data_IF_824969294997
#
_entry.id   IF_824969294997
#
_cell.length_a   1.000
_cell.length_b   1.000
_cell.length_c   1.000
_cell.angle_alpha   90.00
_cell.angle_beta   90.00
_cell.angle_gamma   90.00
#
_symmetry.space_group_name_H-M   'P 1'
#
loop_
_entity.id
_entity.type
_entity.pdbx_description
1 polymer ?
#
# COMPACT_ATOMS: atom_id res chain seq x y z
N UNK A 1 -10.33 -12.26 9.98
CA UNK A 1 -9.22 -11.11 10.29
C UNK A 1 -9.87 -10.50 8.59
N UNK A 2 -10.38 -9.79 8.59
CA UNK A 2 -10.70 -8.83 7.24
C UNK A 2 -9.52 -8.66 6.46
N UNK A 3 -9.88 -7.88 4.90
CA UNK A 3 -8.15 -8.24 4.26
C UNK A 3 -8.77 -7.18 3.20
N UNK A 4 -7.83 -6.10 2.47
CA UNK A 4 -8.11 -6.02 1.22
C UNK A 4 -7.17 -6.28 -0.03
N UNK A 5 -7.86 -6.11 -0.85
CA UNK A 5 -7.36 -6.88 -2.07
C UNK A 5 -7.34 -5.45 -3.05
N UNK A 6 -5.80 -5.19 -3.52
CA UNK A 6 -5.72 -4.25 -4.78
C UNK A 6 -5.18 -4.61 -5.84
N UNK A 7 -5.74 -4.70 -7.09
CA UNK A 7 -4.89 -4.70 -8.32
C UNK A 7 -4.81 -3.27 -8.72
N UNK A 8 -3.66 -3.05 -9.61
CA UNK A 8 -3.39 -2.28 -10.38
C UNK A 8 -3.00 -2.66 -12.04
N UNK A 9 -3.70 -2.57 -12.85
CA UNK A 9 -3.59 -2.23 -14.28
C UNK A 9 -2.50 -2.03 -14.99
N UNK A 10 -1.95 -2.24 -15.70
CA UNK A 10 -0.39 -1.85 -16.67
C UNK A 10 -0.62 -2.33 -17.82
N UNK A 11 -0.80 -2.05 -18.78
CA UNK A 11 -0.69 -2.72 -20.21
C UNK A 11 -1.07 -3.98 -20.57
N UNK A 12 -1.86 -4.50 -20.14
CA UNK A 12 -2.21 -5.82 -20.60
C UNK A 12 -1.61 -6.60 -19.15
N UNK A 13 -0.97 -6.44 -17.95
CA UNK A 13 -0.87 -6.64 -16.48
C UNK A 13 -1.31 -6.45 -15.44
N UNK A 14 -1.84 -7.39 -14.91
CA UNK A 14 -2.16 -6.82 -13.22
C UNK A 14 -1.40 -7.30 -12.32
N UNK A 15 -1.05 -6.04 -11.61
CA UNK A 15 0.42 -6.24 -10.49
C UNK A 15 -0.59 -6.32 -8.75
N UNK A 16 -0.94 -7.65 -8.22
CA UNK A 16 -1.56 -7.81 -7.27
C UNK A 16 -0.42 -6.59 -6.04
N UNK A 17 -1.02 -6.03 -5.49
CA UNK A 17 -0.50 -5.67 -4.16
C UNK A 17 -0.76 -6.21 -2.99
N UNK A 18 0.64 -7.02 -2.41
CA UNK A 18 0.51 -8.03 -0.93
C UNK A 18 -0.22 -6.89 0.11
N UNK A 19 -1.31 -7.27 0.92
CA UNK A 19 -2.28 -6.73 1.49
C UNK A 19 -1.47 -6.27 2.90
N UNK A 20 -0.27 -6.82 2.95
CA UNK A 20 0.74 -6.49 4.11
C UNK A 20 1.10 -4.74 3.58
N UNK A 21 1.39 -4.68 2.21
CA UNK A 21 1.94 -3.54 2.23
C UNK A 21 0.57 -2.30 1.83
N UNK A 22 -0.52 -2.26 1.88
CA UNK A 22 -1.60 -1.50 2.17
C UNK A 22 -2.37 -1.01 2.71
N UNK A 23 -2.02 -1.93 4.05
CA UNK A 23 -2.12 -1.15 5.92
C UNK A 23 -0.64 -1.22 6.94
N UNK A 24 -1.25 -0.02 7.78
CA UNK A 24 -0.23 0.02 8.81
C UNK A 24 -1.10 -0.37 10.07
N UNK A 25 -0.78 -0.63 11.09
CA UNK A 25 -0.66 -0.56 12.60
C UNK A 25 -0.85 0.75 13.11
N UNK A 26 -1.57 1.38 13.71
CA UNK A 26 -1.76 2.15 14.48
C UNK A 26 -2.30 2.06 15.75
N UNK A 27 -1.68 3.05 16.66
CA UNK A 27 -2.40 2.94 18.13
C UNK A 27 -3.02 4.53 18.25
N UNK A 28 -4.13 4.51 18.43
CA UNK A 28 -5.65 5.89 18.63
C UNK A 28 -5.60 5.88 20.07
N UNK A 29 -5.18 6.89 20.92
CA UNK A 29 -5.82 7.25 22.08
C UNK A 29 -6.68 7.96 21.97
N UNK A 30 -8.04 7.73 23.03
CA UNK A 30 -9.32 8.19 22.67
C UNK A 30 -9.11 9.14 24.07
N UNK A 31 -9.95 10.39 24.13
CA UNK A 31 -10.21 11.21 25.18
C UNK A 31 -10.15 10.46 26.08
N UNK A 32 -10.68 9.43 26.63
CA UNK A 32 -10.93 8.82 27.94
C UNK A 32 -9.61 8.23 28.15
N UNK A 33 -8.53 8.30 27.97
CA UNK A 33 -7.24 7.84 28.03
C UNK A 33 -7.25 6.14 26.92
N UNK A 34 -8.12 5.23 26.90
CA UNK A 34 -7.45 4.33 26.37
C UNK A 34 -6.96 4.51 25.04
N UNK A 35 -6.15 3.07 25.03
CA UNK A 35 -5.59 2.65 23.62
C UNK A 35 -6.07 1.88 23.09
N UNK A 36 -6.29 2.35 21.89
CA UNK A 36 -6.88 1.24 20.65
C UNK A 36 -6.25 1.06 19.58
N UNK A 37 -6.42 -0.08 18.46
CA UNK A 37 -5.51 -0.22 17.61
C UNK A 37 -6.70 -0.10 16.55
N UNK A 38 -5.86 0.63 15.21
CA UNK A 38 -6.55 1.01 13.90
C UNK A 38 -5.75 0.01 12.81
N UNK A 39 -6.55 -0.39 12.16
CA UNK A 39 -5.52 -0.18 10.79
C UNK A 39 -6.25 0.46 10.13
N UNK A 40 -4.71 1.62 9.25
CA UNK A 40 -4.99 2.60 8.52
C UNK A 40 -4.16 2.38 7.24
N UNK A 41 -5.31 2.93 6.13
CA UNK A 41 -4.49 2.90 4.54
C UNK A 41 -3.18 3.25 4.64
N UNK A 42 -2.27 2.75 3.87
CA UNK A 42 -1.35 3.48 2.84
C UNK A 42 -1.67 4.54 1.96
N UNK A 43 -2.69 4.14 1.53
CA UNK A 43 -3.34 4.97 0.31
C UNK A 43 -3.51 5.95 0.91
N UNK A 44 -3.37 7.38 0.70
CA UNK A 44 -3.48 8.52 1.52
C UNK A 44 -3.95 9.56 0.23
N UNK A 45 -4.57 10.63 0.18
CA UNK A 45 -5.09 11.96 -0.92
C UNK A 45 -3.74 12.40 -0.71
N UNK A 46 -3.58 13.01 -1.70
CA UNK A 46 -2.37 14.30 -1.41
C UNK A 46 -2.53 14.84 -2.75
N UNK A 47 -2.96 16.61 -2.52
CA UNK A 47 -2.62 17.35 -3.96
C UNK A 47 -2.09 18.06 -3.83
N UNK A 48 -1.27 18.21 -4.57
CA UNK A 48 0.03 19.38 -4.98
C UNK A 48 -0.23 20.04 -6.33
N UNK A 49 0.09 21.05 -5.91
CA UNK A 49 0.17 22.21 -6.63
C UNK A 49 -1.04 22.45 -8.15
N UNK A 50 -2.03 21.87 -7.84
CA UNK A 50 -3.48 21.40 -8.78
C UNK A 50 -3.08 20.63 -9.84
N UNK A 51 -2.74 19.50 -10.04
CA UNK A 51 -2.10 18.04 -10.39
C UNK A 51 -3.28 17.36 -9.36
N UNK A 52 -4.52 17.08 -9.42
CA UNK A 52 -5.23 16.10 -8.79
C UNK A 52 -5.53 14.99 -9.24
N UNK A 53 -4.72 14.63 -10.24
CA UNK A 53 -4.74 13.23 -10.81
C UNK A 53 -3.63 11.93 -11.21
N UNK A 54 -2.68 12.29 -10.75
CA UNK A 54 -1.59 11.52 -10.37
C UNK A 54 -1.24 10.21 -9.06
N UNK A 55 -1.47 9.36 -9.52
CA UNK A 55 -0.71 8.34 -8.45
C UNK A 55 0.37 8.21 -8.46
N UNK A 56 0.76 9.08 -7.19
CA UNK A 56 2.37 9.23 -6.35
C UNK A 56 2.86 7.94 -5.93
N UNK A 57 2.83 7.07 -6.71
CA UNK A 57 3.49 5.89 -5.87
C UNK A 57 4.87 6.22 -5.35
N UNK A 58 4.91 6.24 -4.00
CA UNK A 58 6.25 6.58 -3.32
C UNK A 58 6.95 4.84 -3.04
N UNK A 59 8.53 5.58 -3.23
CA UNK A 59 9.17 3.94 -3.66
C UNK A 59 9.30 2.77 -2.53
N UNK A 60 8.16 3.17 -1.51
CA UNK A 60 8.28 1.52 -0.34
C UNK A 60 7.44 0.70 -0.58
N UNK A 61 6.24 1.00 -1.09
CA UNK A 61 5.24 -0.01 -1.03
C UNK A 61 4.83 -0.73 -2.28
N UNK A 62 4.69 0.26 -3.40
CA UNK A 62 4.67 -0.09 -4.91
C UNK A 62 5.74 -1.21 -5.06
N UNK A 63 7.02 -0.66 -5.14
CA UNK A 63 8.42 -0.81 -5.08
C UNK A 63 8.58 -2.40 -4.76
N UNK A 64 8.11 -2.70 -3.76
CA UNK A 64 8.42 -3.81 -2.86
C UNK A 64 7.82 -5.16 -3.99
N UNK A 65 6.25 -4.74 -4.10
CA UNK A 65 5.56 -5.67 -5.25
C UNK A 65 6.07 -5.83 -6.19
N UNK A 66 6.47 -4.79 -7.00
CA UNK A 66 7.22 -5.15 -8.00
C UNK A 66 8.45 -5.09 -8.07
N UNK A 67 9.05 -5.73 -8.99
CA UNK A 67 10.91 -5.31 -9.66
C UNK A 67 10.28 -4.41 -10.88
N UNK A 68 10.92 -2.98 -10.86
CA UNK A 68 10.72 -2.41 -11.97
C UNK A 68 12.13 -1.88 -12.41
N UNK A 69 12.03 -2.18 -14.26
CA UNK A 69 13.19 -2.43 -14.65
C UNK A 69 12.76 -0.74 -15.58
N UNK A 70 13.93 0.43 -15.75
CA UNK A 70 14.23 1.77 -16.21
C UNK A 70 15.10 1.45 -16.98
N UNK A 71 14.99 1.40 -18.27
CA UNK A 71 15.57 1.58 -19.47
C UNK A 71 15.25 2.67 -20.73
N UNK A 72 16.25 3.95 -20.12
CA UNK A 72 16.25 5.10 -20.60
C UNK A 72 17.05 5.33 -21.93
N UNK A 73 17.36 3.82 -22.93
CA UNK A 73 17.75 3.98 -23.98
C UNK A 73 19.31 4.36 -24.18
N UNK A 74 19.32 4.60 -25.18
CA UNK A 74 21.09 5.31 -25.15
C UNK A 74 21.25 6.57 -24.81
N UNK A 75 21.88 7.14 -24.93
CA UNK A 75 22.32 8.96 -25.35
C UNK A 75 23.01 8.73 -26.44
N UNK A 76 22.77 9.48 -27.05
CA UNK A 76 23.31 9.54 -28.45
C UNK A 76 23.84 11.31 -29.13
N UNK A 77 24.99 12.04 -29.42
CA UNK A 77 25.06 12.98 -29.94
C UNK A 77 24.53 13.60 -31.26
N UNK A 78 23.11 12.75 -31.74
CA UNK A 78 22.63 13.33 -32.76
C UNK A 78 21.70 14.19 -32.35
N UNK A 79 20.80 14.76 -33.27
CA UNK A 79 19.55 15.62 -32.66
C UNK A 79 18.77 15.58 -32.03
N UNK A 80 18.36 14.42 -31.91
CA UNK A 80 17.40 13.35 -30.81
C UNK A 80 17.77 13.07 -29.57
N UNK A 81 19.09 13.07 -29.08
CA UNK A 81 19.63 12.78 -27.79
C UNK A 81 19.47 11.37 -27.45
N UNK A 82 18.74 10.86 -28.01
CA UNK A 82 18.76 9.27 -28.04
C UNK A 82 18.79 8.38 -28.61
N UNK A 83 18.96 7.24 -28.32
CA UNK A 83 19.25 6.04 -29.69
C UNK A 83 18.37 4.52 -28.83
N UNK A 84 17.57 4.23 -29.73
CA UNK A 84 16.73 3.31 -28.94
C UNK A 84 15.28 3.51 -28.14
N UNK A 85 14.22 2.72 -28.08
CA UNK A 85 13.12 3.10 -27.41
C UNK A 85 12.86 2.55 -25.88
N UNK A 86 12.91 3.71 -25.42
CA UNK A 86 12.87 4.12 -24.12
C UNK A 86 11.70 2.67 -23.57
N UNK A 87 11.78 2.43 -22.21
CA UNK A 87 10.86 1.64 -21.65
C UNK A 87 10.88 1.25 -19.87
N UNK A 88 9.49 1.10 -19.47
CA UNK A 88 9.42 0.62 -18.20
C UNK A 88 9.00 -0.58 -18.28
N UNK A 89 9.60 -1.65 -17.08
CA UNK A 89 8.24 -2.89 -17.35
C UNK A 89 8.66 -2.97 -15.90
N UNK A 90 7.32 -3.55 -15.24
CA UNK A 90 7.08 -4.23 -13.93
C UNK A 90 7.39 -5.28 -14.35
N UNK A 91 7.65 -6.19 -13.15
CA UNK A 91 7.54 -7.63 -13.03
C UNK A 91 7.01 -7.93 -11.42
N UNK A 92 5.82 -8.42 -11.19
CA UNK A 92 5.21 -8.47 -10.39
C UNK A 92 5.68 -9.48 -9.27
N UNK A 93 5.81 -9.25 -7.79
CA UNK A 93 6.37 -10.40 -6.78
C UNK A 93 5.90 -10.89 -6.33
N UNK A 94 4.45 -10.45 -5.90
CA UNK A 94 3.50 -11.33 -5.07
C UNK A 94 2.98 -12.11 -5.58
N UNK A 95 3.06 -13.19 -4.89
CA UNK A 95 2.35 -14.99 -4.58
C UNK A 95 0.65 -14.75 -4.52
N UNK A 96 0.17 -14.27 -5.29
CA UNK A 96 -1.60 -13.91 -5.26
C UNK A 96 -1.88 -15.59 -4.22
N UNK A 97 -1.17 -17.17 -4.00
CA UNK A 97 -2.03 -17.62 -3.75
C UNK A 97 -1.42 -17.96 -2.23
N UNK A 98 -0.82 -16.75 -1.88
CA UNK A 98 0.04 -17.57 -0.56
C UNK A 98 -0.26 -15.65 0.25
N UNK A 99 -0.64 -14.72 -0.72
CA UNK A 99 -0.13 -13.22 0.01
C UNK A 99 -1.64 -13.02 1.54
N UNK A 100 -2.72 -13.61 1.16
CA UNK A 100 -3.41 -13.91 2.00
C UNK A 100 -3.28 -14.52 3.03
N UNK A 101 -2.94 -15.65 3.27
CA UNK A 101 -2.27 -16.32 4.53
C UNK A 101 -0.81 -15.46 4.87
N UNK A 102 -0.27 -15.29 4.60
CA UNK A 102 1.16 -14.56 4.66
C UNK A 102 0.85 -13.33 5.42
N UNK A 103 -0.61 -12.23 4.84
CA UNK A 103 -1.03 -11.04 5.91
C UNK A 103 -1.81 -11.56 7.10
N UNK A 104 -2.55 -12.52 7.40
CA UNK A 104 -3.02 -13.60 8.38
C UNK A 104 -2.15 -13.52 9.82
N UNK A 105 -1.12 -14.37 9.49
CA UNK A 105 -0.17 -15.27 10.23
C UNK A 105 0.80 -13.63 10.27
N UNK A 106 0.91 -12.97 9.45
CA UNK A 106 2.09 -11.72 10.57
C UNK A 106 0.95 -10.72 11.04
N UNK A 107 0.25 -10.46 10.91
CA UNK A 107 -0.74 -9.45 11.28
C UNK A 107 -1.42 -9.78 12.75
N UNK A 108 -1.41 -11.22 12.34
CA UNK A 108 -1.98 -11.52 13.90
C UNK A 108 -1.03 -11.49 15.31
N UNK A 109 0.05 -11.92 14.21
CA UNK A 109 1.31 -11.90 14.94
C UNK A 109 1.82 -10.47 15.87
N UNK A 110 1.97 -9.41 14.39
CA UNK A 110 1.70 -8.24 15.04
C UNK A 110 0.94 -7.55 15.91
N UNK A 111 -0.52 -7.97 16.31
CA UNK A 111 -1.34 -7.50 16.84
C UNK A 111 -1.49 -7.70 18.42
N UNK A 112 -0.68 -9.28 18.50
CA UNK A 112 -0.67 -9.74 19.83
C UNK A 112 0.00 -8.49 20.68
N UNK A 113 1.16 -7.68 20.12
CA UNK A 113 1.87 -6.65 20.89
C UNK A 113 0.84 -5.68 20.87
N UNK A 114 0.08 -5.34 20.77
CA UNK A 114 -0.49 -4.07 20.32
C UNK A 114 -1.69 -3.93 21.56
N UNK A 115 -2.64 -2.98 21.76
CA UNK A 115 -3.84 -2.61 22.37
C UNK A 115 -5.49 -3.82 21.44
N UNK A 116 -5.96 -3.91 22.24
CA UNK A 116 -7.35 -4.53 21.42
C UNK A 116 -7.81 -3.77 19.70
N UNK A 117 -7.78 -4.00 18.88
CA UNK A 117 -8.30 -3.76 17.99
C UNK A 117 -9.77 -2.28 18.36
N UNK A 118 -9.97 -1.28 17.51
CA UNK A 118 -11.03 -0.63 17.01
C UNK A 118 -12.16 -0.99 16.99
N UNK A 119 -12.99 -0.88 17.25
CA UNK A 119 -14.50 -1.27 16.63
C UNK A 119 -15.12 0.04 15.55
N UNK A 120 -14.64 -0.59 14.21
CA UNK A 120 -14.97 0.50 13.15
C UNK A 120 -16.35 0.37 13.02
N UNK A 121 -17.72 0.14 13.52
CA UNK A 121 -18.65 0.59 13.76
C UNK A 121 -19.36 1.52 14.59
N UNK A 122 -18.35 1.70 15.78
CA UNK A 122 -18.17 2.98 16.69
C UNK A 122 -17.47 4.07 16.44
N UNK A 123 -16.58 3.88 15.26
CA UNK A 123 -15.72 4.93 15.41
C UNK A 123 -16.19 6.49 15.07
N UNK A 124 -17.58 6.76 14.63
CA UNK A 124 -18.18 8.07 14.88
C UNK A 124 -18.57 8.44 16.27
N UNK A 125 -18.84 7.12 16.83
CA UNK A 125 -19.33 7.54 18.34
C UNK A 125 -18.59 8.58 19.33
N UNK A 126 -19.33 8.84 19.95
CA UNK A 126 -18.81 10.00 21.31
C UNK A 126 -17.33 9.04 21.98
N UNK A 127 -17.19 7.89 21.99
CA UNK A 127 -16.76 6.83 22.96
C UNK A 127 -16.77 5.73 21.75
N UNK A 128 -15.51 5.63 21.37
CA UNK A 128 -15.37 4.13 20.33
C UNK A 128 -14.98 3.35 20.99
N UNK A 129 -15.76 2.15 20.86
CA UNK A 129 -15.35 0.55 21.61
C UNK A 129 -14.33 -0.43 21.09
N UNK A 130 -13.88 -1.09 21.82
CA UNK A 130 -12.43 -2.32 21.36
C UNK A 130 -13.50 -3.45 20.67
N UNK A 131 -12.80 -3.78 19.64
CA UNK A 131 -13.64 -5.23 19.17
C UNK A 131 -13.22 -6.02 19.87
N UNK A 132 -14.42 -7.15 20.04
CA UNK A 132 -14.70 -8.13 21.14
C UNK A 132 -14.20 -9.00 20.41
#
# INVERSE_FOLDING_TARGET
>A
MAEARLELGFNNQSILVHPLDLTNLTIVTLPDGRNLTACISYFQNGSWYGNDNDLVSNMSYQLRNVYAVYDFGKLTNTLSGVSGDPFIQLLPLTNESKASAEFKEARAKALSFFPPEINISTINDPVPQALG
#
